data_IF_043252116846
#
_entry.id   IF_043252116846
#
_cell.length_a   1.000
_cell.length_b   1.000
_cell.length_c   1.000
_cell.angle_alpha   90.00
_cell.angle_beta   90.00
_cell.angle_gamma   90.00
#
_symmetry.space_group_name_H-M   'P 1'
#
loop_
_entity.id
_entity.type
_entity.pdbx_description
1 polymer ?
#
# COMPACT_ATOMS: atom_id res chain seq x y z
N UNK A 1 29.28 6.78 -25.34
CA UNK A 1 28.72 5.65 -24.73
C UNK A 1 27.47 6.50 -24.20
N UNK A 2 26.34 5.99 -23.70
CA UNK A 2 25.41 6.17 -22.95
C UNK A 2 25.78 5.64 -21.83
N UNK A 3 25.56 6.30 -20.00
CA UNK A 3 26.39 6.07 -19.12
C UNK A 3 24.84 5.74 -18.96
N UNK A 4 24.99 5.06 -17.25
CA UNK A 4 23.74 4.16 -16.41
C UNK A 4 23.63 5.33 -15.33
N UNK A 5 22.14 5.68 -14.88
CA UNK A 5 22.05 6.12 -14.20
C UNK A 5 22.46 5.18 -12.87
N UNK A 6 23.69 5.50 -12.27
CA UNK A 6 24.22 4.84 -10.60
C UNK A 6 23.49 4.75 -9.61
N UNK A 7 21.97 5.85 -9.27
CA UNK A 7 21.59 5.73 -8.38
C UNK A 7 21.16 3.63 -8.29
N UNK A 8 20.47 3.55 -9.39
CA UNK A 8 20.02 2.45 -9.44
C UNK A 8 21.22 1.04 -8.45
N UNK A 9 22.61 1.32 -9.03
CA UNK A 9 23.45 0.18 -8.05
C UNK A 9 23.68 0.58 -6.69
N UNK A 10 22.89 1.55 -6.18
CA UNK A 10 22.77 1.88 -4.82
C UNK A 10 21.91 0.52 -4.08
N UNK A 11 20.74 0.06 -5.24
CA UNK A 11 19.75 -0.91 -4.56
C UNK A 11 20.48 -1.99 -3.84
N UNK A 12 19.78 -2.92 -3.13
CA UNK A 12 20.41 -4.28 -2.65
C UNK A 12 20.19 -4.87 -4.05
N UNK A 13 20.63 -5.83 -4.58
CA UNK A 13 20.58 -6.94 -5.50
C UNK A 13 19.45 -7.41 -5.23
N UNK A 14 18.65 -8.12 -4.23
CA UNK A 14 17.83 -8.65 -4.11
C UNK A 14 16.85 -7.80 -3.30
N UNK A 15 15.13 -7.96 -3.76
CA UNK A 15 13.94 -7.60 -2.88
C UNK A 15 13.69 -8.27 -2.29
N UNK A 16 13.36 -7.62 -1.20
CA UNK A 16 13.00 -8.36 0.19
C UNK A 16 12.17 -9.81 0.11
N UNK A 17 11.50 -10.18 -0.74
CA UNK A 17 10.71 -11.15 -1.09
C UNK A 17 11.37 -11.87 -1.79
N UNK A 18 12.36 -11.57 -3.05
CA UNK A 18 13.59 -12.23 -3.55
C UNK A 18 13.87 -13.46 -2.47
N UNK A 19 14.49 -12.88 -1.67
CA UNK A 19 14.99 -13.40 -0.54
C UNK A 19 14.42 -14.19 -0.13
N UNK A 20 13.58 -14.05 0.45
CA UNK A 20 12.17 -14.87 0.93
C UNK A 20 12.10 -16.43 -0.23
N UNK A 21 11.54 -15.72 -1.53
CA UNK A 21 11.65 -17.44 -2.05
C UNK A 21 12.81 -18.13 -2.05
N UNK A 22 14.00 -17.13 -2.49
CA UNK A 22 15.38 -17.98 -2.89
C UNK A 22 15.39 -19.14 -1.26
N UNK A 23 15.66 -18.55 0.14
CA UNK A 23 15.39 -19.40 0.86
C UNK A 23 13.85 -20.45 1.18
N UNK A 24 12.83 -20.09 0.81
CA UNK A 24 11.66 -20.80 0.56
C UNK A 24 12.18 -21.93 -0.41
N UNK A 25 12.51 -22.19 -1.66
CA UNK A 25 12.96 -22.56 -2.72
C UNK A 25 14.41 -23.65 -2.35
N UNK A 26 15.34 -23.17 -1.67
CA UNK A 26 16.12 -23.54 -1.17
C UNK A 26 15.58 -24.85 0.11
N UNK A 27 14.90 -24.50 1.00
CA UNK A 27 14.58 -25.45 1.81
C UNK A 27 13.35 -26.24 0.97
N UNK A 28 12.91 -26.08 0.43
CA UNK A 28 12.17 -27.43 -0.78
C UNK A 28 12.68 -28.25 -1.54
N UNK A 29 13.89 -27.61 -1.87
CA UNK A 29 15.44 -28.77 -2.39
C UNK A 29 15.78 -29.88 -1.22
N UNK A 30 15.72 -29.46 -0.05
CA UNK A 30 16.06 -30.41 0.56
C UNK A 30 14.61 -31.14 1.49
N UNK A 31 13.64 -30.31 1.46
CA UNK A 31 12.27 -30.84 2.22
C UNK A 31 11.26 -31.11 1.23
N UNK A 32 11.50 -31.99 0.00
CA UNK A 32 10.89 -31.85 -1.61
C UNK A 32 9.15 -32.52 -1.19
N UNK A 33 8.94 -33.13 0.24
CA UNK A 33 7.74 -33.61 0.90
C UNK A 33 6.79 -32.46 1.91
N UNK A 34 7.37 -31.73 2.24
CA UNK A 34 7.25 -30.80 3.28
C UNK A 34 6.26 -29.39 2.41
N UNK A 35 4.85 -29.59 3.02
CA UNK A 35 3.85 -28.80 2.65
C UNK A 35 3.73 -27.45 3.69
N UNK A 36 4.65 -26.45 2.18
CA UNK A 36 4.57 -24.86 3.12
C UNK A 36 3.64 -24.44 2.92
N UNK A 37 3.23 -23.95 3.80
CA UNK A 37 2.37 -23.02 3.67
C UNK A 37 2.44 -21.24 4.69
N UNK A 38 2.39 -20.20 3.06
CA UNK A 38 3.08 -18.94 3.03
C UNK A 38 1.60 -18.08 3.57
N UNK A 39 2.09 -17.18 4.80
CA UNK A 39 1.40 -16.48 5.47
C UNK A 39 2.37 -15.07 4.97
N UNK A 40 2.93 -14.77 4.48
CA UNK A 40 3.86 -13.65 3.95
C UNK A 40 3.51 -13.36 3.02
N UNK A 41 3.29 -13.43 2.11
CA UNK A 41 3.23 -12.81 0.80
C UNK A 41 1.43 -12.06 1.25
N UNK A 42 1.68 -10.55 0.75
CA UNK A 42 0.66 -9.96 0.69
C UNK A 42 -0.33 -9.83 -0.92
N UNK A 43 -0.43 -10.89 -1.40
CA UNK A 43 -0.83 -10.91 -2.66
C UNK A 43 -2.56 -11.73 -1.84
N UNK A 44 -3.39 -11.30 -2.98
CA UNK A 44 -5.04 -11.75 -2.33
C UNK A 44 -5.31 -12.93 -3.03
N UNK A 45 -5.76 -13.81 -2.63
CA UNK A 45 -5.85 -15.25 -3.04
C UNK A 45 -7.33 -15.70 -3.56
N UNK A 46 -8.73 -15.06 -3.12
CA UNK A 46 -10.26 -15.32 -3.25
C UNK A 46 -10.05 -14.61 -5.15
N UNK A 47 -11.05 -15.55 -5.72
CA UNK A 47 -11.16 -15.32 -6.84
C UNK A 47 -11.97 -13.79 -7.32
N UNK A 48 -12.14 -13.23 -8.51
CA UNK A 48 -12.75 -11.74 -8.69
C UNK A 48 -14.54 -11.88 -8.88
N UNK A 49 -15.27 -11.40 -7.81
CA UNK A 49 -16.40 -11.30 -7.66
C UNK A 49 -16.98 -11.30 -9.16
N UNK A 50 -18.19 -12.11 -8.68
CA UNK A 50 -19.08 -12.49 -9.73
C UNK A 50 -19.41 -11.00 -11.16
N UNK A 51 -19.99 -9.76 -9.86
CA UNK A 51 -20.03 -8.36 -11.06
C UNK A 51 -18.76 -8.07 -11.30
N UNK A 52 -17.54 -8.10 -11.32
CA UNK A 52 -16.50 -7.85 -12.02
C UNK A 52 -16.10 -8.52 -13.10
N UNK A 53 -16.15 -9.81 -13.51
CA UNK A 53 -16.12 -11.08 -14.07
C UNK A 53 -16.97 -10.90 -15.50
N UNK A 54 -18.91 -10.44 -14.85
CA UNK A 54 -19.07 -10.04 -15.88
C UNK A 54 -19.11 -8.70 -16.29
N UNK A 55 -18.79 -7.89 -15.89
CA UNK A 55 -18.35 -6.88 -16.87
C UNK A 55 -16.95 -6.82 -17.37
N UNK A 56 -16.41 -7.56 -17.49
CA UNK A 56 -15.31 -7.94 -18.25
C UNK A 56 -16.01 -8.45 -19.24
N UNK A 57 -16.34 -9.75 -19.33
CA UNK A 57 -17.16 -10.39 -20.53
C UNK A 57 -17.79 -9.10 -21.16
N UNK A 58 -18.24 -8.61 -20.83
CA UNK A 58 -19.62 -7.57 -21.30
C UNK A 58 -18.43 -6.46 -22.36
N UNK A 59 -17.22 -5.89 -21.62
CA UNK A 59 -16.53 -5.00 -21.82
C UNK A 59 -15.36 -5.56 -23.45
N UNK A 60 -15.46 -6.80 -23.16
CA UNK A 60 -14.43 -7.40 -24.14
C UNK A 60 -15.38 -7.30 -25.47
N UNK A 61 -16.99 -8.17 -24.73
CA UNK A 61 -17.51 -8.24 -26.34
C UNK A 61 -17.93 -6.59 -26.77
N UNK A 62 -18.14 -5.79 -26.04
CA UNK A 62 -18.22 -4.22 -26.86
C UNK A 62 -17.11 -4.23 -27.93
N UNK A 63 -16.05 -4.35 -27.22
CA UNK A 63 -14.75 -4.08 -28.31
C UNK A 63 -14.74 -4.77 -29.82
N UNK A 64 -15.73 -6.31 -29.48
CA UNK A 64 -15.44 -6.89 -30.52
C UNK A 64 -16.44 -6.28 -31.73
N UNK A 65 -17.24 -5.06 -31.49
CA UNK A 65 -17.81 -4.34 -32.58
C UNK A 65 -17.55 -3.34 -32.98
N UNK A 66 -17.91 -2.63 -34.41
CA UNK A 66 -16.95 -1.75 -35.28
C UNK A 66 -17.88 0.01 -34.23
N UNK A 67 -18.93 -0.31 -33.12
CA UNK A 67 -19.82 1.20 -32.39
C UNK A 67 -19.08 0.49 -31.06
N UNK A 68 -18.58 -0.72 -30.84
CA UNK A 68 -18.39 -0.64 -29.14
C UNK A 68 -16.83 -0.33 -29.03
N UNK A 69 -16.22 -0.81 -30.28
CA UNK A 69 -14.65 -0.28 -30.31
C UNK A 69 -13.94 0.48 -29.36
N UNK A 70 -13.37 0.52 -28.61
CA UNK A 70 -12.45 1.70 -27.85
C UNK A 70 -11.14 1.77 -28.14
N UNK A 71 -10.61 2.43 -28.82
CA UNK A 71 -8.82 2.89 -28.92
C UNK A 71 -8.75 3.48 -27.67
N UNK A 72 -7.57 4.64 -27.72
CA UNK A 72 -7.01 5.63 -26.47
C UNK A 72 -8.31 5.87 -25.87
N UNK A 73 -7.73 5.88 -24.78
CA UNK A 73 -9.10 6.39 -23.65
C UNK A 73 -8.57 7.74 -23.37
N UNK A 74 -9.17 8.51 -22.40
CA UNK A 74 -8.89 9.90 -21.78
C UNK A 74 -7.45 8.77 -20.57
N UNK A 75 -6.63 10.67 -20.97
CA UNK A 75 -5.55 9.41 -20.29
C UNK A 75 -5.90 9.41 -18.34
N UNK A 76 -6.55 10.30 -17.97
CA UNK A 76 -7.11 10.57 -16.89
C UNK A 76 -7.99 9.51 -16.60
N UNK A 77 -8.39 8.29 -17.29
CA UNK A 77 -9.61 7.56 -17.21
C UNK A 77 -11.01 7.74 -17.66
N UNK A 78 -11.90 7.47 -18.18
CA UNK A 78 -13.19 7.44 -18.67
C UNK A 78 -14.29 8.00 -17.28
N UNK A 79 -15.01 8.46 -17.67
CA UNK A 79 -15.77 9.47 -16.75
C UNK A 79 -16.67 8.68 -16.34
N UNK A 80 -17.37 7.75 -16.41
CA UNK A 80 -17.97 6.95 -15.57
C UNK A 80 -16.80 5.98 -14.39
N UNK A 81 -15.91 5.58 -14.78
CA UNK A 81 -15.44 5.21 -13.63
C UNK A 81 -14.76 6.35 -12.56
N UNK A 82 -14.64 7.32 -12.92
CA UNK A 82 -13.92 8.90 -12.02
C UNK A 82 -15.30 9.43 -11.42
N UNK A 83 -16.79 9.25 -12.64
CA UNK A 83 -18.19 9.62 -11.50
C UNK A 83 -18.39 8.37 -10.40
N UNK A 84 -18.34 7.20 -10.54
CA UNK A 84 -18.43 6.42 -9.37
C UNK A 84 -17.32 6.80 -8.12
N UNK A 85 -16.19 6.74 -8.98
CA UNK A 85 -15.12 6.82 -7.93
C UNK A 85 -15.71 8.26 -6.50
N UNK A 86 -16.22 9.15 -7.43
CA UNK A 86 -16.49 10.64 -6.29
C UNK A 86 -17.50 10.43 -5.70
N UNK A 87 -18.73 9.24 -6.87
CA UNK A 87 -20.03 9.46 -5.72
C UNK A 87 -20.12 8.12 -4.65
N UNK A 88 -19.37 7.31 -4.55
CA UNK A 88 -18.99 6.17 -3.52
C UNK A 88 -17.90 6.50 -2.53
N UNK A 89 -16.59 6.80 -2.93
CA UNK A 89 -15.81 7.15 -2.20
C UNK A 89 -15.41 8.16 -1.28
N UNK A 90 -15.89 9.45 -1.97
CA UNK A 90 -15.65 10.57 -1.61
C UNK A 90 -16.66 11.41 -1.13
N UNK A 91 -18.05 11.46 -1.86
CA UNK A 91 -19.15 12.37 -1.29
C UNK A 91 -19.85 11.80 -0.01
N UNK A 92 -19.72 10.43 0.21
CA UNK A 92 -20.54 9.71 1.29
C UNK A 92 -20.09 10.58 2.75
N UNK A 93 -19.00 10.24 2.42
CA UNK A 93 -17.46 11.06 3.39
C UNK A 93 -17.52 12.82 3.64
N UNK A 94 -18.35 13.10 3.22
CA UNK A 94 -18.79 14.87 2.72
C UNK A 94 -17.65 15.33 2.34
N UNK A 95 -16.65 14.66 1.40
CA UNK A 95 -15.51 15.35 0.76
C UNK A 95 -15.92 15.69 -0.90
N UNK A 96 -15.70 16.66 -1.08
CA UNK A 96 -15.93 16.82 -2.81
C UNK A 96 -15.22 17.61 -3.44
N UNK A 97 -14.70 16.84 -4.63
CA UNK A 97 -13.54 17.19 -5.36
C UNK A 97 -14.15 16.77 -6.85
N UNK A 98 -13.46 17.44 -7.91
CA UNK A 98 -13.68 18.17 -8.55
C UNK A 98 -13.23 16.45 -9.85
N UNK A 99 -14.21 15.73 -10.58
CA UNK A 99 -13.71 15.08 -11.54
C UNK A 99 -12.57 15.06 -12.11
N UNK A 100 -11.89 16.11 -12.34
CA UNK A 100 -10.49 16.37 -12.95
C UNK A 100 -9.36 16.34 -12.14
N UNK A 101 -9.72 16.08 -10.43
CA UNK A 101 -8.64 15.63 -9.62
C UNK A 101 -8.52 14.41 -9.72
N UNK A 102 -9.09 13.22 -10.00
CA UNK A 102 -8.81 12.38 -10.01
C UNK A 102 -8.42 11.45 -11.23
N UNK A 103 -7.57 10.17 -11.13
CA UNK A 103 -7.16 10.08 -12.29
C UNK A 103 -6.19 8.31 -11.91
N UNK A 104 -7.16 8.13 -12.97
CA UNK A 104 -7.49 6.25 -13.33
C UNK A 104 -5.93 5.33 -13.77
N UNK A 105 -5.40 4.74 -12.83
CA UNK A 105 -4.05 4.30 -13.15
C UNK A 105 -3.97 2.54 -12.96
N UNK A 106 -2.70 2.30 -13.21
CA UNK A 106 -2.59 0.76 -13.64
C UNK A 106 -2.60 0.05 -11.95
N UNK A 107 -2.55 1.01 -10.57
CA UNK A 107 -2.68 0.76 -9.56
C UNK A 107 -1.48 1.45 -8.92
N UNK A 108 -1.59 1.72 -7.30
CA UNK A 108 -1.03 2.42 -6.90
C UNK A 108 0.63 2.33 -6.85
N UNK A 109 1.23 1.49 -6.80
CA UNK A 109 2.72 1.87 -7.02
C UNK A 109 3.18 2.20 -8.08
N UNK A 110 2.61 2.56 -9.44
CA UNK A 110 3.32 2.97 -10.44
C UNK A 110 3.12 4.17 -9.82
N UNK A 111 1.94 4.95 -9.61
CA UNK A 111 1.92 6.49 -9.35
C UNK A 111 2.74 7.07 -8.04
N UNK A 112 2.48 5.94 -6.80
CA UNK A 112 4.11 6.21 -6.15
C UNK A 112 5.07 6.77 -6.72
N UNK A 113 5.36 6.24 -7.54
CA UNK A 113 6.71 5.98 -7.93
C UNK A 113 6.74 7.44 -9.17
N UNK A 114 6.09 7.22 -10.14
CA UNK A 114 5.91 8.30 -11.09
C UNK A 114 5.72 9.75 -10.80
N UNK A 115 4.72 9.83 -9.21
CA UNK A 115 4.51 11.36 -8.59
C UNK A 115 5.89 11.90 -8.32
N UNK A 116 6.60 11.43 -8.18
CA UNK A 116 8.11 11.58 -7.86
C UNK A 116 8.90 12.68 -9.05
N UNK A 117 8.70 12.52 -9.98
CA UNK A 117 8.42 13.23 -11.21
C UNK A 117 8.38 14.96 -11.14
N UNK A 118 7.36 15.40 -10.31
CA UNK A 118 7.16 16.19 -10.30
C UNK A 118 7.93 17.19 -9.46
N UNK A 119 8.41 16.29 -8.62
CA UNK A 119 9.20 17.17 -7.34
C UNK A 119 10.62 17.15 -7.48
N UNK A 120 11.58 18.34 -7.03
CA UNK A 120 12.89 18.31 -6.91
C UNK A 120 13.59 16.89 -6.56
N UNK A 121 14.71 16.51 -7.23
CA UNK A 121 15.62 15.76 -6.56
C UNK A 121 15.90 16.12 -5.35
N UNK A 122 16.51 16.61 -4.72
CA UNK A 122 16.92 17.24 -3.58
C UNK A 122 16.16 17.74 -2.39
N UNK A 123 14.79 17.43 -2.50
CA UNK A 123 13.85 17.63 -1.40
C UNK A 123 13.97 16.74 -0.84
N UNK A 124 13.27 16.97 0.82
CA UNK A 124 14.01 15.94 2.10
C UNK A 124 12.80 14.89 2.23
N UNK A 125 13.08 13.69 2.20
CA UNK A 125 12.16 12.88 2.24
C UNK A 125 11.89 12.10 3.74
N UNK A 126 10.27 12.37 4.53
CA UNK A 126 10.15 11.26 5.67
C UNK A 126 9.81 10.11 5.36
N UNK A 127 9.65 9.42 6.16
CA UNK A 127 8.94 7.92 5.90
C UNK A 127 8.78 7.50 7.02
N UNK A 128 7.83 6.74 7.92
CA UNK A 128 7.66 6.08 8.66
C UNK A 128 8.44 5.10 8.77
N UNK A 129 9.21 4.16 9.71
CA UNK A 129 9.78 3.08 10.11
C UNK A 129 9.13 2.25 11.40
N UNK A 130 8.31 0.82 11.01
CA UNK A 130 8.70 0.48 9.36
C UNK A 130 8.03 1.23 8.58
N UNK A 131 7.71 0.25 6.97
CA UNK A 131 7.45 0.91 6.06
C UNK A 131 7.48 0.30 4.64
N UNK A 132 6.21 0.27 3.86
CA UNK A 132 6.28 -0.24 2.44
C UNK A 132 8.09 0.12 1.54
N UNK A 133 8.86 -0.78 1.53
CA UNK A 133 10.20 -0.33 0.69
C UNK A 133 10.27 0.28 -0.65
N UNK A 134 9.26 0.36 -1.30
CA UNK A 134 8.61 0.99 -2.72
C UNK A 134 8.90 2.20 -2.27
N UNK A 135 8.74 2.96 -1.10
CA UNK A 135 8.49 4.64 -1.16
C UNK A 135 10.18 4.63 -1.22
N UNK A 136 10.93 4.31 -0.55
CA UNK A 136 12.28 4.55 0.01
C UNK A 136 12.94 3.93 -1.80
N UNK A 137 13.21 2.62 -2.11
CA UNK A 137 13.49 2.49 -3.32
C UNK A 137 13.27 3.17 -4.55
N UNK A 138 12.52 3.50 -4.64
CA UNK A 138 11.91 4.29 -5.57
C UNK A 138 12.50 6.21 -5.42
N UNK A 139 12.81 5.95 -4.30
CA UNK A 139 13.66 7.83 -3.75
C UNK A 139 15.46 7.71 -4.48
N UNK A 140 15.74 6.66 -3.92
CA UNK A 140 16.87 6.23 -4.64
C UNK A 140 17.57 5.96 -6.08
N UNK A 141 16.51 5.28 -6.37
CA UNK A 141 16.48 5.40 -7.74
C UNK A 141 16.44 6.73 -8.79
N UNK A 142 15.93 7.81 -8.32
CA UNK A 142 15.94 8.95 -8.58
C UNK A 142 17.25 9.85 -7.60
N UNK A 143 18.03 9.43 -7.39
CA UNK A 143 19.14 9.96 -6.49
C UNK A 143 18.93 10.97 -5.07
N UNK A 144 17.54 10.49 -4.37
CA UNK A 144 17.39 11.81 -3.38
C UNK A 144 17.52 10.79 -2.01
N UNK A 145 18.05 9.71 -2.11
CA UNK A 145 18.02 8.77 -0.67
C UNK A 145 19.53 9.06 -0.29
N UNK A 146 20.58 9.73 -0.83
CA UNK A 146 21.46 10.20 -0.41
C UNK A 146 22.74 8.90 -0.51
N UNK A 147 23.43 8.32 0.58
CA UNK A 147 24.21 7.17 0.61
C UNK A 147 23.81 6.13 1.85
N UNK A 148 24.28 5.24 1.91
CA UNK A 148 23.87 4.43 3.16
C UNK A 148 24.58 4.77 4.11
N UNK A 149 23.38 4.82 5.36
CA UNK A 149 25.19 4.73 6.75
C UNK A 149 24.36 4.47 8.42
N UNK A 150 24.95 3.28 8.74
CA UNK A 150 24.61 2.31 9.37
C UNK A 150 23.23 2.10 9.26
N UNK A 151 23.16 1.19 8.13
CA UNK A 151 21.67 0.31 7.71
C UNK A 151 20.83 1.21 7.17
N UNK A 152 20.76 2.75 7.11
CA UNK A 152 20.02 3.94 7.03
C UNK A 152 20.63 4.71 5.82
N UNK A 153 19.24 5.45 4.88
CA UNK A 153 19.73 6.65 3.53
C UNK A 153 19.87 7.63 4.36
N UNK A 154 21.04 8.78 4.42
CA UNK A 154 21.22 9.54 5.28
C UNK A 154 20.41 10.85 4.38
N UNK A 155 19.54 10.82 3.77
CA UNK A 155 18.73 11.77 3.07
C UNK A 155 17.29 11.33 3.47
N UNK A 156 16.96 10.87 4.22
CA UNK A 156 15.85 9.78 4.52
C UNK A 156 15.56 10.20 6.46
N UNK A 157 14.84 10.78 6.22
CA UNK A 157 14.51 11.20 7.93
C UNK A 157 13.25 9.64 7.60
N UNK A 158 13.60 9.32 9.09
CA UNK A 158 12.97 7.64 9.59
C UNK A 158 12.40 8.47 10.75
N UNK A 159 10.98 7.81 10.77
CA UNK A 159 10.11 8.21 11.91
C UNK A 159 9.79 6.74 12.43
N UNK A 160 10.27 6.44 13.62
CA UNK A 160 9.82 4.73 14.04
C UNK A 160 8.65 5.01 14.44
N UNK A 161 7.96 3.85 14.02
CA UNK A 161 6.53 3.33 14.40
C UNK A 161 6.57 2.13 15.47
N UNK A 162 6.87 2.01 16.33
CA UNK A 162 6.96 0.85 17.15
C UNK A 162 6.01 0.79 18.42
N UNK A 163 5.96 -0.66 19.30
CA UNK A 163 4.88 -0.53 20.51
C UNK A 163 5.02 0.24 21.46
N UNK A 164 6.39 1.04 22.02
CA UNK A 164 6.60 2.11 22.81
C UNK A 164 6.22 3.38 22.52
N UNK A 165 5.62 3.71 21.42
CA UNK A 165 5.05 4.83 20.59
C UNK A 165 3.33 4.20 20.31
N UNK A 166 3.07 3.26 20.58
CA UNK A 166 1.67 2.57 19.93
C UNK A 166 1.65 2.28 18.34
N UNK A 167 2.98 2.97 17.68
CA UNK A 167 3.00 2.78 16.22
C UNK A 167 2.32 4.14 15.50
N UNK A 168 2.55 5.05 16.70
CA UNK A 168 2.01 6.34 15.97
C UNK A 168 3.55 7.06 16.04
N UNK A 169 3.53 7.31 14.36
CA UNK A 169 4.87 8.36 14.64
C UNK A 169 5.02 9.36 14.94
N UNK A 170 6.34 10.46 15.59
CA UNK A 170 6.21 11.70 15.73
C UNK A 170 6.37 12.52 15.06
N UNK A 171 6.21 13.89 14.95
CA UNK A 171 6.04 14.43 13.67
C UNK A 171 7.91 15.04 14.16
N UNK A 172 8.01 15.22 12.89
CA UNK A 172 9.63 16.04 13.12
C UNK A 172 9.58 16.95 13.61
N UNK A 173 10.57 17.59 14.39
CA UNK A 173 11.22 18.94 14.98
C UNK A 173 11.36 19.97 14.06
N UNK A 174 12.04 19.45 12.21
CA UNK A 174 12.59 19.91 11.62
C UNK A 174 11.67 19.89 10.39
N UNK A 175 11.26 20.73 9.28
CA UNK A 175 10.98 20.98 8.28
C UNK A 175 11.12 19.54 7.29
N UNK A 176 10.31 18.58 6.54
CA UNK A 176 10.34 17.86 5.82
C UNK A 176 9.74 18.06 4.55
N UNK A 177 10.30 17.68 3.29
CA UNK A 177 9.56 18.26 2.49
C UNK A 177 8.84 17.61 1.83
N UNK A 178 9.18 16.16 1.85
CA UNK A 178 7.84 15.06 1.13
C UNK A 178 7.94 14.16 2.77
N UNK A 179 6.41 14.17 2.83
CA UNK A 179 6.23 12.59 3.69
C UNK A 179 5.11 11.75 3.14
N UNK A 180 5.96 10.37 3.50
CA UNK A 180 4.95 9.26 3.24
C UNK A 180 4.21 8.91 4.35
N UNK A 181 3.09 8.69 3.90
CA UNK A 181 2.23 7.92 5.45
C UNK A 181 1.08 7.00 4.61
N UNK A 182 1.35 5.90 5.33
CA UNK A 182 0.28 4.60 4.62
C UNK A 182 -0.79 4.54 5.72
N UNK A 183 -1.97 4.38 5.37
CA UNK A 183 -2.85 3.43 6.90
C UNK A 183 -4.68 3.13 5.66
N UNK A 184 -4.54 1.95 6.51
CA UNK A 184 -3.59 1.07 6.90
C UNK A 184 -2.52 0.88 7.02
N UNK A 185 -1.93 0.94 7.52
CA UNK A 185 -0.23 0.71 7.39
C UNK A 185 -0.05 -0.81 6.77
N UNK A 186 1.10 -0.78 5.72
CA UNK A 186 1.52 -1.88 5.53
C UNK A 186 3.47 -1.55 6.23
N UNK A 187 3.92 -2.21 7.22
CA UNK A 187 3.49 -4.08 7.24
C UNK A 187 2.79 -4.12 8.75
N UNK A 188 2.55 -3.06 9.46
CA UNK A 188 1.90 -3.08 10.84
C UNK A 188 0.77 -3.36 10.95
N UNK A 189 -0.33 -2.81 10.12
CA UNK A 189 -1.84 -3.34 9.94
C UNK A 189 -2.16 -2.41 10.81
N UNK A 190 -1.40 -1.20 11.70
CA UNK A 190 -2.04 -0.33 12.51
C UNK A 190 -2.96 0.86 11.48
N UNK A 191 -3.35 1.66 12.10
CA UNK A 191 -3.93 2.79 11.78
C UNK A 191 -3.56 4.06 12.63
N UNK A 192 -4.65 5.03 11.65
CA UNK A 192 -4.38 6.87 12.75
C UNK A 192 -5.51 6.99 12.93
N UNK A 193 -5.56 7.83 13.88
CA UNK A 193 -7.14 8.59 14.46
C UNK A 193 -6.77 9.79 13.58
N UNK A 194 -8.51 10.41 13.41
CA UNK A 194 -8.34 11.51 12.96
C UNK A 194 -7.73 12.62 13.50
N UNK A 195 -7.56 12.29 15.21
CA UNK A 195 -6.66 13.42 15.47
C UNK A 195 -5.34 13.54 15.08
N UNK A 196 -4.81 12.54 14.98
CA UNK A 196 -3.20 12.34 14.62
C UNK A 196 -3.49 12.51 13.35
N UNK A 197 -4.18 12.49 12.47
CA UNK A 197 -3.72 12.70 10.82
C UNK A 197 -4.13 14.05 10.94
N UNK A 198 -5.29 14.84 11.85
CA UNK A 198 -5.01 16.19 11.82
C UNK A 198 -3.99 16.82 12.30
N UNK A 199 -2.94 16.26 13.43
CA UNK A 199 -1.64 16.71 13.67
C UNK A 199 -0.78 16.99 12.55
N UNK A 200 -0.58 15.70 11.05
CA UNK A 200 0.36 16.25 10.44
C UNK A 200 -0.22 16.69 9.50
N UNK A 201 -1.67 16.65 9.16
CA UNK A 201 -2.05 17.82 8.08
C UNK A 201 -1.61 19.34 8.63
N UNK A 202 -2.13 19.65 9.56
CA UNK A 202 -1.38 20.92 10.19
C UNK A 202 0.02 21.31 10.43
N UNK A 203 1.31 20.25 10.47
CA UNK A 203 2.37 20.15 9.99
C UNK A 203 2.77 20.13 8.56
N UNK A 204 2.13 20.04 7.72
CA UNK A 204 2.30 20.36 6.42
C UNK A 204 2.22 21.38 5.81
N UNK A 205 0.88 21.95 6.19
CA UNK A 205 0.39 23.34 6.33
C UNK A 205 1.18 24.32 6.79
N UNK A 206 1.82 24.01 7.96
CA UNK A 206 2.79 25.17 8.50
C UNK A 206 4.11 25.06 7.58
N UNK A 207 4.88 23.73 7.36
CA UNK A 207 5.99 23.64 6.84
C UNK A 207 5.94 23.80 5.29
N UNK A 208 5.04 23.55 4.54
CA UNK A 208 4.98 23.64 3.28
C UNK A 208 5.51 22.32 2.82
N UNK A 209 4.94 21.13 3.63
CA UNK A 209 5.50 19.86 3.52
C UNK A 209 4.32 19.36 2.72
N UNK A 210 4.67 18.35 1.68
CA UNK A 210 3.91 17.83 0.62
C UNK A 210 3.55 15.87 1.32
N UNK A 211 2.38 16.15 1.74
CA UNK A 211 2.10 14.40 2.23
C UNK A 211 1.44 13.34 0.90
N UNK A 212 2.34 12.64 0.75
CA UNK A 212 2.01 11.17 -0.16
C UNK A 212 1.47 9.86 1.00
N UNK A 213 -0.45 10.33 0.66
CA UNK A 213 -0.70 9.46 1.56
C UNK A 213 -1.42 7.97 1.13
N UNK A 214 -0.97 6.75 1.20
CA UNK A 214 -1.00 5.57 0.69
C UNK A 214 -2.51 5.04 1.40
N UNK A 215 -3.74 4.94 0.58
CA UNK A 215 -5.06 5.07 1.47
C UNK A 215 -5.14 2.86 0.00
N UNK A 216 -4.56 2.39 0.02
CA UNK A 216 -4.64 1.32 -0.77
C UNK A 216 -5.42 0.20 0.40
N UNK A 217 -5.48 0.37 1.32
CA UNK A 217 -5.90 -0.86 2.88
C UNK A 217 -7.51 -0.12 3.58
N UNK A 218 -7.71 1.03 2.60
CA UNK A 218 -9.04 1.96 3.53
C UNK A 218 -9.88 1.13 3.51
N UNK A 219 -10.18 0.13 2.11
CA UNK A 219 -11.73 -0.28 2.42
C UNK A 219 -11.64 -1.41 3.80
N UNK A 220 -10.68 -1.61 4.55
CA UNK A 220 -10.67 -3.12 5.36
C UNK A 220 -10.87 -2.24 6.62
N UNK A 221 -11.14 -0.96 6.74
CA UNK A 221 -11.05 -0.04 8.31
C UNK A 221 -12.76 -1.17 8.76
N UNK A 222 -12.86 -1.28 9.85
CA UNK A 222 -14.06 -1.46 10.62
C UNK A 222 -14.84 -0.34 11.16
N UNK A 223 -13.75 0.58 11.73
CA UNK A 223 -13.90 1.25 13.20
C UNK A 223 -14.62 2.58 12.28
N UNK A 224 -15.36 3.42 12.89
CA UNK A 224 -16.10 4.09 11.85
C UNK A 224 -15.48 5.66 12.27
N UNK A 225 -15.07 5.60 13.48
CA UNK A 225 -13.78 6.84 13.88
C UNK A 225 -12.40 6.81 12.48
N UNK A 226 -12.38 6.10 12.44
CA UNK A 226 -10.71 6.04 11.73
C UNK A 226 -10.90 6.59 10.49
N UNK A 227 -10.22 7.63 9.43
CA UNK A 227 -10.14 8.44 8.49
C UNK A 227 -10.37 7.31 7.20
N UNK A 228 -10.86 6.80 6.47
CA UNK A 228 -10.80 6.45 5.30
C UNK A 228 -9.89 6.94 4.17
N UNK A 229 -9.99 8.11 4.25
CA UNK A 229 -9.70 9.10 3.11
C UNK A 229 -8.63 10.67 4.01
N UNK A 230 -7.11 10.92 3.85
CA UNK A 230 -6.68 12.04 4.15
C UNK A 230 -7.82 13.34 3.98
N UNK A 231 -8.64 13.34 3.03
CA UNK A 231 -8.83 14.48 2.89
C UNK A 231 -10.61 14.63 3.47
N UNK A 232 -10.97 13.67 4.72
CA UNK A 232 -11.78 13.62 5.67
C UNK A 232 -11.12 14.92 7.05
N UNK A 233 -10.01 15.23 6.55
CA UNK A 233 -9.22 16.63 7.42
C UNK A 233 -9.43 17.49 6.98
N UNK A 234 -10.00 18.80 7.76
CA UNK A 234 -9.63 20.12 6.95
C UNK A 234 -8.37 20.42 6.52
N UNK A 235 -8.39 21.24 5.45
CA UNK A 235 -6.64 21.63 4.82
C UNK A 235 -6.16 20.68 4.15
N UNK A 236 -6.36 19.17 4.14
CA UNK A 236 -5.60 18.31 3.55
C UNK A 236 -5.28 17.88 1.67
N UNK A 237 -6.21 18.61 1.42
CA UNK A 237 -6.77 19.47 -0.10
C UNK A 237 -5.45 20.32 -0.08
N UNK A 238 -5.01 21.10 0.35
CA UNK A 238 -3.88 21.96 -0.09
C UNK A 238 -2.66 21.44 0.57
N UNK A 239 -2.12 20.03 0.87
CA UNK A 239 -0.93 19.32 1.27
C UNK A 239 -0.99 18.21 1.04
N UNK A 240 -1.68 17.55 0.05
CA UNK A 240 -1.88 16.37 -0.03
C UNK A 240 -2.36 15.49 -1.12
N UNK A 241 -1.54 14.73 -1.59
CA UNK A 241 -1.69 13.69 -3.02
C UNK A 241 -1.93 12.16 -2.13
N UNK A 242 -3.65 11.71 -2.48
CA UNK A 242 -4.00 10.95 -2.40
C UNK A 242 -3.75 9.46 -3.12
N UNK A 243 -3.10 8.18 -2.82
CA UNK A 243 -2.87 7.24 -3.93
C UNK A 243 -4.42 5.74 -3.06
N UNK A 244 -4.82 5.16 -3.94
CA UNK A 244 -6.08 3.83 -4.12
C UNK A 244 -5.68 2.93 -4.90
N UNK A 245 -6.52 1.90 -4.36
CA UNK A 245 -5.72 0.59 -5.33
C UNK A 245 -6.62 -0.28 -5.74
N UNK A 246 -7.51 -1.22 -6.30
CA UNK A 246 -8.35 -1.95 -6.39
C UNK A 246 -7.48 -3.10 -5.94
N UNK A 247 -5.93 -3.61 -5.85
CA UNK A 247 -5.53 -4.27 -5.77
C UNK A 247 -5.75 -5.62 -5.11
N UNK A 248 -6.06 -4.44 -3.08
CA UNK A 248 -6.60 -5.30 -2.00
C UNK A 248 -7.95 -5.28 -1.81
N UNK A 249 -8.45 -4.21 -2.51
CA UNK A 249 -9.92 -4.11 -2.08
C UNK A 249 -10.96 -5.24 -2.80
N UNK A 250 -10.52 -5.78 -4.24
CA UNK A 250 -11.75 -6.31 -5.24
C UNK A 250 -10.27 -7.25 -5.86
N UNK A 251 -9.22 -7.88 -5.67
CA UNK A 251 -8.74 -8.65 -6.01
C UNK A 251 -7.85 -8.15 -7.57
N UNK A 252 -7.49 -6.65 -7.95
CA UNK A 252 -7.23 -6.34 -8.87
C UNK A 252 -5.64 -6.41 -8.80
N UNK A 253 -5.11 -7.59 -8.25
CA UNK A 253 -3.70 -7.71 -8.21
C UNK A 253 -2.96 -8.15 -9.52
N UNK A 254 -3.56 -8.71 -10.54
CA UNK A 254 -3.64 -9.06 -11.58
C UNK A 254 -4.20 -7.98 -12.99
N UNK A 255 -5.59 -7.81 -12.57
CA UNK A 255 -6.20 -6.22 -13.61
C UNK A 255 -5.57 -5.30 -13.99
N UNK A 256 -4.61 -4.78 -12.61
CA UNK A 256 -3.91 -3.61 -12.60
C UNK A 256 -4.82 -2.61 -13.03
N UNK A 257 -5.55 -1.79 -11.68
CA UNK A 257 -6.69 -0.78 -11.61
C UNK A 257 -6.16 -0.14 -10.33
N UNK A 258 -6.53 0.96 -10.33
CA UNK A 258 -6.25 1.77 -8.84
C UNK A 258 -6.15 3.32 -9.40
N UNK A 259 -6.39 4.67 -8.72
CA UNK A 259 -6.70 5.95 -8.87
C UNK A 259 -5.38 6.78 -7.86
N UNK A 260 -5.20 7.84 -8.37
CA UNK A 260 -4.66 9.12 -7.12
C UNK A 260 -5.41 10.26 -7.58
N UNK A 261 -5.21 11.37 -6.66
CA UNK A 261 -6.38 12.34 -6.34
C UNK A 261 -5.18 13.07 -6.15
N UNK A 262 -5.12 14.27 -6.99
CA UNK A 262 -4.20 15.69 -6.80
C UNK A 262 -4.97 16.36 -7.10
N UNK A 263 -5.62 17.12 -5.65
CA UNK A 263 -6.66 18.51 -5.38
C UNK A 263 -5.92 19.80 -6.41
N UNK A 264 -6.95 20.40 -7.40
CA UNK A 264 -6.61 21.66 -7.50
C UNK A 264 -6.12 22.32 -6.82
N UNK A 265 -6.40 22.69 -5.92
CA UNK A 265 -6.11 23.88 -5.10
C UNK A 265 -4.38 23.41 -4.27
N UNK A 266 -3.77 22.27 -4.78
CA UNK A 266 -2.64 21.60 -4.06
C UNK A 266 -1.19 22.14 -5.31
N UNK A 267 -0.45 23.27 -4.61
CA UNK A 267 0.89 23.61 -5.03
C UNK A 267 1.94 23.46 -4.18
N UNK A 268 2.85 23.22 -4.94
CA UNK A 268 4.23 23.54 -4.68
C UNK A 268 5.37 24.64 -5.44
N UNK A 269 6.02 24.84 -4.67
CA UNK A 269 6.62 26.34 -4.97
C UNK A 269 7.83 25.95 -5.69
N UNK A 270 8.29 27.18 -6.71
CA UNK A 270 9.78 26.99 -7.71
C UNK A 270 10.60 27.51 -6.75
N UNK A 271 12.14 27.25 -7.25
CA UNK A 271 13.32 27.83 -6.96
C UNK A 271 12.53 29.41 -6.49
N UNK A 272 12.21 29.98 -7.12
CA UNK A 272 11.91 31.54 -7.24
C UNK A 272 10.99 32.22 -5.82
N UNK A 273 9.97 30.82 -5.99
CA UNK A 273 9.12 31.18 -4.52
C UNK A 273 7.87 31.41 -5.10
N UNK A 274 7.34 31.07 -6.47
CA UNK A 274 6.38 30.85 -7.33
C UNK A 274 5.27 29.89 -6.77
N UNK A 275 4.49 29.82 -6.98
CA UNK A 275 3.18 29.03 -6.24
C UNK A 275 2.51 28.01 -7.74
N UNK A 276 2.98 26.90 -8.20
CA UNK A 276 2.57 26.05 -9.24
C UNK A 276 1.33 25.16 -8.63
N UNK A 277 0.21 25.11 -9.58
CA UNK A 277 -0.77 23.69 -9.03
C UNK A 277 0.00 22.44 -9.38
N UNK A 278 -0.37 21.74 -8.73
CA UNK A 278 0.30 20.49 -9.11
C UNK A 278 -0.17 19.29 -10.27
N UNK A 279 -1.48 19.50 -9.73
CA UNK A 279 -2.43 18.90 -10.92
C UNK A 279 -2.82 19.24 -12.22
N UNK A 280 -2.15 20.31 -12.67
CA UNK A 280 -2.11 20.28 -14.16
C UNK A 280 -0.94 19.78 -14.58
N UNK A 281 0.08 19.87 -13.75
CA UNK A 281 1.46 19.18 -13.96
C UNK A 281 1.17 17.75 -13.96
N UNK A 282 0.23 17.36 -13.52
CA UNK A 282 0.10 15.61 -13.06
C UNK A 282 -0.45 14.84 -14.56
N UNK A 283 -1.52 15.76 -14.85
CA UNK A 283 -2.22 15.51 -15.85
C UNK A 283 -1.37 15.86 -17.29
N UNK A 284 -0.28 16.87 -17.24
CA UNK A 284 0.51 16.68 -18.75
C UNK A 284 1.63 15.45 -18.45
N UNK A 285 2.32 15.00 -17.59
CA UNK A 285 2.88 13.90 -16.95
C UNK A 285 2.17 12.62 -17.42
N UNK A 286 0.72 12.37 -17.13
CA UNK A 286 0.24 11.17 -17.63
C UNK A 286 0.26 11.14 -19.26
N UNK A 287 -0.77 12.33 -19.84
CA UNK A 287 -0.59 12.61 -21.48
C UNK A 287 0.73 12.21 -21.80
N UNK A 288 2.12 12.24 -21.57
CA UNK A 288 3.11 12.08 -21.98
C UNK A 288 3.82 10.63 -21.41
N UNK A 289 3.33 10.17 -20.82
CA UNK A 289 4.21 9.20 -20.38
C UNK A 289 3.10 7.66 -19.80
N UNK A 290 1.97 7.94 -20.06
CA UNK A 290 0.70 7.17 -19.54
C UNK A 290 -0.25 7.11 -20.49
N UNK A 291 -0.92 6.17 -21.49
CA UNK A 291 -2.20 6.24 -22.09
C UNK A 291 -3.16 5.75 -21.30
N UNK A 292 -3.63 5.96 -20.38
CA UNK A 292 -4.37 5.51 -19.00
C UNK A 292 -4.77 3.78 -18.88
N UNK A 293 -5.03 3.57 -18.44
CA UNK A 293 -5.16 2.00 -17.90
C UNK A 293 -6.42 1.63 -19.16
N UNK A 294 -6.57 -0.19 -19.14
CA UNK A 294 -7.26 -0.66 -20.16
C UNK A 294 -9.04 -0.14 -19.69
N UNK A 295 -9.73 -0.15 -21.17
CA UNK A 295 -11.04 0.11 -20.78
C UNK A 295 -11.82 -1.03 -20.31
N UNK A 296 -11.26 -2.02 -20.70
CA UNK A 296 -12.14 -3.59 -19.77
C UNK A 296 -11.41 -3.86 -18.22
N UNK A 297 -10.05 -2.93 -17.86
CA UNK A 297 -9.95 -3.02 -16.30
C UNK A 297 -11.10 -1.82 -15.46
N UNK A 298 -11.08 -0.78 -16.79
CA UNK A 298 -11.90 0.60 -15.71
C UNK A 298 -13.44 0.06 -15.72
N UNK A 299 -13.99 -0.66 -16.64
CA UNK A 299 -15.47 -1.32 -16.60
C UNK A 299 -15.40 -2.35 -15.45
N UNK A 300 -14.17 -3.19 -15.23
CA UNK A 300 -14.13 -4.36 -14.10
C UNK A 300 -14.33 -3.44 -13.03
N UNK A 301 -13.46 -1.96 -12.19
CA UNK A 301 -12.98 -1.16 -11.43
C UNK A 301 -14.90 -0.55 -11.25
N UNK A 302 -15.29 -0.47 -12.41
CA UNK A 302 -16.71 0.28 -11.78
C UNK A 302 -17.78 -0.30 -11.40
N UNK A 303 -17.92 -1.95 -11.60
CA UNK A 303 -18.66 -2.91 -11.30
C UNK A 303 -18.93 -2.67 -9.83
N UNK A 304 -17.44 -3.21 -8.93
CA UNK A 304 -17.09 -3.12 -7.72
C UNK A 304 -18.12 -1.77 -6.95
N UNK A 305 -18.81 -0.98 -7.68
CA UNK A 305 -19.67 0.32 -7.33
C UNK A 305 -21.23 0.05 -6.86
N UNK A 306 -21.32 -0.78 -8.07
CA UNK A 306 -22.82 -1.67 -8.25
C UNK A 306 -23.29 -2.13 -7.04
N UNK A 307 -24.58 -2.31 -6.36
CA UNK A 307 -25.52 -2.79 -5.41
C UNK A 307 -24.53 -3.89 -4.74
N UNK A 308 -24.55 -5.05 -6.49
CA UNK A 308 -24.21 -6.48 -6.61
C UNK A 308 -22.64 -6.26 -5.74
N UNK A 309 -21.66 -5.21 -6.44
CA UNK A 309 -20.42 -5.43 -6.38
C UNK A 309 -19.89 -4.81 -5.23
N UNK A 310 -20.58 -4.79 -4.42
CA UNK A 310 -20.22 -3.50 -3.00
C UNK A 310 -20.88 -4.87 -2.05
N UNK A 311 -21.76 -5.84 -2.21
CA UNK A 311 -22.28 -6.80 -1.63
C UNK A 311 -21.09 -7.59 -1.39
N UNK A 312 -20.57 -7.94 -2.72
CA UNK A 312 -19.62 -9.22 -3.34
C UNK A 312 -18.18 -8.53 -2.72
N UNK A 313 -18.24 -7.59 -2.92
CA UNK A 313 -16.71 -7.19 -2.59
C UNK A 313 -16.29 -7.15 -0.62
N UNK A 314 -17.67 -6.63 0.22
CA UNK A 314 -17.54 -6.57 1.45
C UNK A 314 -17.72 -8.07 2.09
N UNK A 315 -18.38 -8.85 1.09
CA UNK A 315 -17.72 -10.72 1.68
C UNK A 315 -16.72 -10.89 1.56
N UNK A 316 -15.67 -10.70 0.73
CA UNK A 316 -14.60 -11.05 0.08
C UNK A 316 -13.79 -10.46 1.35
N UNK A 317 -13.80 -8.59 1.55
CA UNK A 317 -13.22 -7.90 2.87
C UNK A 317 -13.32 -8.99 3.62
N UNK A 318 -14.83 -9.23 4.31
CA UNK A 318 -14.98 -10.21 5.71
C UNK A 318 -14.66 -11.48 5.63
N UNK A 319 -14.37 -12.16 4.68
CA UNK A 319 -13.93 -13.84 4.51
C UNK A 319 -12.01 -13.18 5.19
N UNK A 320 -10.95 -12.35 4.61
CA UNK A 320 -9.93 -11.93 5.04
C UNK A 320 -9.74 -11.77 6.77
N UNK A 321 -10.73 -10.85 7.31
CA UNK A 321 -10.72 -10.36 8.13
C UNK A 321 -11.11 -11.49 9.20
N UNK A 322 -12.22 -12.21 8.68
CA UNK A 322 -12.19 -13.86 9.71
C UNK A 322 -11.07 -14.18 9.76
N UNK A 323 -10.27 -14.27 9.12
CA UNK A 323 -8.47 -14.75 9.07
C UNK A 323 -7.92 -13.96 10.10
N UNK A 324 -7.87 -12.68 9.70
CA UNK A 324 -6.84 -11.62 10.58
C UNK A 324 -7.46 -12.26 11.90
N UNK A 325 -8.85 -12.31 12.25
CA UNK A 325 -9.58 -12.13 13.82
C UNK A 325 -8.65 -13.29 14.31
N UNK A 326 -9.06 -14.79 13.98
CA UNK A 326 -8.43 -15.65 13.81
C UNK A 326 -6.96 -15.77 14.43
N UNK A 327 -5.73 -15.61 13.24
CA UNK A 327 -4.29 -15.00 14.05
C UNK A 327 -4.52 -14.59 14.89
N UNK A 328 -5.10 -13.20 15.02
CA UNK A 328 -5.02 -12.80 16.49
C UNK A 328 -5.44 -13.15 17.35
N UNK A 329 -6.19 -13.90 17.98
CA UNK A 329 -7.41 -14.36 19.07
C UNK A 329 -5.99 -15.57 19.47
N UNK A 330 -5.57 -16.43 18.49
CA UNK A 330 -4.48 -17.79 18.00
C UNK A 330 -3.04 -16.95 18.64
N UNK A 331 -3.04 -16.17 17.72
CA UNK A 331 -1.32 -15.84 18.86
C UNK A 331 -1.02 -15.06 19.74
N UNK A 332 -2.06 -14.40 20.08
CA UNK A 332 -2.37 -13.80 21.84
C UNK A 332 -2.46 -14.87 22.40
N UNK A 333 -3.35 -15.81 22.25
CA UNK A 333 -3.40 -17.06 23.18
C UNK A 333 -2.19 -17.89 23.57
N UNK A 334 -1.46 -17.70 22.81
CA UNK A 334 0.22 -18.42 22.35
C UNK A 334 1.66 -17.56 23.04
N UNK A 335 0.86 -16.55 23.83
CA UNK A 335 1.44 -15.00 24.54
C UNK A 335 2.74 -14.49 23.94
N UNK A 336 1.90 -14.44 22.37
CA UNK A 336 2.71 -13.38 20.97
C UNK A 336 1.80 -12.32 21.58
N UNK A 337 3.30 -11.07 21.37
CA UNK A 337 2.65 -10.01 21.10
C UNK A 337 2.34 -9.19 19.90
N UNK A 338 1.19 -8.84 19.82
CA UNK A 338 0.50 -8.96 18.33
C UNK A 338 -0.56 -7.81 18.08
N UNK A 339 0.08 -7.37 17.32
CA UNK A 339 -0.53 -5.96 16.27
C UNK A 339 -1.58 -5.75 15.27
N UNK A 340 -2.15 -4.74 14.50
CA UNK A 340 -2.93 -4.97 13.77
C UNK A 340 -3.85 -5.48 13.12
N UNK A 341 -4.22 -6.26 12.17
CA UNK A 341 -5.55 -7.37 12.08
C UNK A 341 -6.98 -6.53 12.63
N UNK A 342 -7.29 -5.90 13.17
CA UNK A 342 -8.42 -5.16 13.44
C UNK A 342 -9.19 -4.46 11.70
N UNK A 343 -8.32 -3.40 11.76
CA UNK A 343 -8.65 -2.82 10.71
C UNK A 343 -7.92 -2.73 8.99
N UNK A 344 -6.93 -3.99 9.32
CA UNK A 344 -6.29 -3.99 7.78
C UNK A 344 -5.21 -5.78 7.67
N UNK A 345 -5.61 -6.20 7.12
CA UNK A 345 -5.06 -7.57 7.03
C UNK A 345 -3.99 -8.23 6.62
N UNK A 346 -3.14 -7.18 7.89
CA UNK A 346 -1.87 -7.44 8.55
C UNK A 346 -1.72 -7.79 9.83
N UNK A 347 -0.70 -8.60 10.31
CA UNK A 347 -0.58 -8.90 11.53
C UNK A 347 0.72 -8.65 11.82
N UNK A 348 1.17 -8.19 12.48
CA UNK A 348 2.50 -7.43 12.81
C UNK A 348 3.32 -8.39 14.30
N UNK A 349 3.88 -8.88 14.51
CA UNK A 349 4.38 -9.77 15.95
C UNK A 349 5.42 -9.57 15.97
N UNK A 350 5.58 -9.18 17.11
CA UNK A 350 6.93 -9.38 18.02
C UNK A 350 7.73 -10.67 18.02
N UNK A 351 8.91 -10.72 17.84
CA UNK A 351 9.06 -11.97 17.91
C UNK A 351 9.52 -12.37 19.54
N UNK A 352 9.72 -13.82 19.92
CA UNK A 352 10.63 -13.67 21.17
C UNK A 352 11.90 -13.22 21.59
N UNK A 353 12.00 -12.76 22.41
CA UNK A 353 13.77 -12.51 22.70
C UNK A 353 14.47 -13.13 22.37
N UNK A 354 16.18 -12.74 21.99
CA UNK A 354 16.86 -13.18 21.46
C UNK A 354 17.01 -13.77 20.22
N UNK A 355 15.63 -13.62 19.05
CA UNK A 355 15.16 -14.00 18.12
C UNK A 355 15.73 -12.90 16.94
N UNK A 356 16.16 -12.75 16.20
CA UNK A 356 15.99 -11.49 15.34
C UNK A 356 14.58 -12.05 13.98
N UNK A 357 14.75 -11.04 13.30
CA UNK A 357 13.34 -11.19 12.12
C UNK A 357 13.49 -12.79 11.75
N UNK A 358 14.88 -12.62 10.77
CA UNK A 358 15.30 -13.94 9.91
C UNK A 358 15.39 -15.32 10.71
N UNK A 359 15.84 -15.35 11.80
CA UNK A 359 16.09 -16.15 12.98
C UNK A 359 14.35 -16.70 13.12
N UNK A 360 13.64 -15.86 13.36
CA UNK A 360 12.37 -16.45 13.77
C UNK A 360 11.48 -17.12 12.39
N UNK A 361 11.87 -16.03 11.35
CA UNK A 361 11.57 -17.07 9.92
C UNK A 361 12.22 -18.30 9.60
N UNK A 362 13.38 -18.72 10.06
CA UNK A 362 13.83 -19.40 9.38
C UNK A 362 13.11 -20.96 10.60
N UNK A 363 13.25 -20.80 11.76
CA UNK A 363 12.95 -21.42 12.82
C UNK A 363 11.00 -21.67 12.55
N UNK A 364 10.56 -20.88 11.94
CA UNK A 364 8.73 -21.22 11.81
C UNK A 364 9.02 -22.08 9.97
N UNK A 365 9.79 -21.71 9.55
CA UNK A 365 9.64 -22.16 8.16
C UNK A 365 10.60 -24.14 8.75
N UNK A 366 11.36 -23.71 9.14
CA UNK A 366 11.75 -25.56 9.35
C UNK A 366 10.66 -26.13 10.94
N UNK A 367 10.33 -25.39 11.72
CA UNK A 367 9.79 -26.42 12.59
C UNK A 367 8.58 -26.36 12.53
N UNK A 368 7.58 -25.66 11.59
CA UNK A 368 6.08 -25.24 10.96
C UNK A 368 5.86 -25.32 9.84
N UNK A 369 6.64 -25.29 8.44
CA UNK A 369 6.51 -25.58 6.80
C UNK A 369 5.68 -24.26 7.24
N UNK A 370 5.74 -22.94 7.78
CA UNK A 370 4.89 -21.88 7.75
C UNK A 370 5.79 -20.64 7.75
N UNK A 371 5.28 -19.70 6.67
CA UNK A 371 6.60 -18.79 6.24
C UNK A 371 5.64 -17.43 6.62
N UNK A 372 6.37 -16.73 6.83
CA UNK A 372 6.14 -15.23 7.42
C UNK A 372 6.98 -14.53 6.21
N UNK A 373 6.88 -12.68 6.74
CA UNK A 373 7.74 -11.85 6.39
C UNK A 373 8.58 -11.02 7.71
N UNK A 374 10.16 -11.26 7.54
CA UNK A 374 10.80 -10.83 8.31
C UNK A 374 10.29 -9.25 8.55
N UNK A 375 10.87 -8.68 9.53
CA UNK A 375 10.50 -6.78 9.77
C UNK A 375 11.35 -6.35 9.55
N UNK A 376 12.39 -7.03 9.40
CA UNK A 376 13.73 -5.89 9.21
C UNK A 376 13.27 -5.59 7.52
N UNK A 377 12.86 -6.26 6.94
CA UNK A 377 12.85 -6.26 5.66
C UNK A 377 12.38 -4.82 5.21
N UNK A 378 11.13 -4.22 6.09
CA UNK A 378 10.19 -2.70 5.85
C UNK A 378 11.36 -1.87 6.56
N UNK A 379 12.38 -1.66 6.88
CA UNK A 379 12.88 -0.95 7.86
C UNK A 379 13.73 -1.32 9.41
N UNK A 380 14.71 -0.37 9.54
CA UNK A 380 14.96 -1.00 11.03
C UNK A 380 14.45 -1.24 12.19
N UNK A 381 13.81 -0.25 12.02
CA UNK A 381 12.87 -0.40 13.40
C UNK A 381 11.73 -1.82 13.50
N UNK A 382 11.18 -2.46 12.03
CA UNK A 382 10.76 -3.49 11.55
C UNK A 382 11.61 -4.78 12.73
N UNK A 383 13.59 -4.60 12.77
CA UNK A 383 13.63 -5.94 13.96
C UNK A 383 12.99 -6.37 15.04
N UNK A 384 13.41 -7.55 14.89
CA UNK A 384 12.61 -8.01 16.05
C UNK A 384 10.98 -8.14 15.87
N UNK A 385 10.56 -8.33 15.02
CA UNK A 385 9.06 -8.43 14.35
C UNK A 385 8.92 -9.02 12.81
N UNK A 386 7.85 -9.76 12.79
CA UNK A 386 7.27 -10.34 11.35
C UNK A 386 5.58 -10.05 10.90
N UNK A 387 5.98 -10.11 9.91
CA UNK A 387 4.39 -9.72 9.56
C UNK A 387 3.98 -11.09 8.73
N UNK A 388 2.56 -11.28 9.39
CA UNK A 388 1.68 -12.51 8.66
C UNK A 388 0.39 -11.77 8.11
N UNK A 389 -0.10 -12.65 6.85
CA UNK A 389 -1.14 -11.92 6.06
C UNK A 389 -2.00 -12.62 5.98
N UNK A 390 -3.70 -12.14 5.95
CA UNK A 390 -4.65 -12.69 5.96
C UNK A 390 -5.15 -12.95 4.53
N UNK A 391 -4.78 -13.01 4.08
CA UNK A 391 -5.30 -13.70 2.51
C UNK A 391 -4.96 -14.51 2.05
N UNK A 392 -5.01 -15.68 3.22
CA UNK A 392 -4.81 -17.34 3.04
C UNK A 392 -6.62 -17.58 2.92
N UNK A 393 -6.52 -18.91 2.64
CA UNK A 393 -7.70 -19.78 2.57
C UNK A 393 -7.97 -19.87 3.98
N UNK A 394 -9.26 -19.68 4.69
CA UNK A 394 -9.32 -20.26 5.75
C UNK A 394 -8.96 -21.58 6.26
N UNK A 395 -8.96 -22.61 5.44
CA UNK A 395 -8.43 -23.72 5.69
C UNK A 395 -6.91 -23.98 6.19
N UNK A 396 -5.96 -23.36 4.80
CA UNK A 396 -5.07 -23.16 5.33
C UNK A 396 -4.30 -21.93 6.31
N UNK A 397 -5.12 -20.91 6.66
CA UNK A 397 -5.12 -20.11 7.66
C UNK A 397 -5.30 -21.21 9.70
N UNK A 398 -6.14 -21.66 9.36
CA UNK A 398 -6.49 -23.07 10.42
C UNK A 398 -5.63 -23.83 10.67
N UNK A 399 -4.88 -24.73 9.60
CA UNK A 399 -3.94 -25.43 9.16
C UNK A 399 -2.35 -24.64 9.99
N UNK A 400 -2.39 -23.43 9.27
CA UNK A 400 -0.96 -22.57 9.87
C UNK A 400 -1.01 -22.43 11.32
N UNK A 401 -2.11 -22.54 11.67
CA UNK A 401 -2.28 -22.31 13.18
C UNK A 401 -2.04 -22.91 14.47
N UNK A 402 -2.72 -24.09 13.67
CA UNK A 402 -2.33 -25.44 14.72
C UNK A 402 -1.10 -25.98 14.34
N UNK A 403 -0.39 -25.64 12.90
CA UNK A 403 0.73 -25.89 13.13
C UNK A 403 2.09 -25.46 13.84
N UNK A 404 1.61 -23.87 14.28
CA UNK A 404 2.33 -22.90 14.90
C UNK A 404 2.01 -23.47 16.39
N UNK A 405 0.82 -23.84 17.00
CA UNK A 405 0.43 -23.88 18.00
C UNK A 405 1.48 -25.15 18.41
N UNK A 406 1.56 -26.27 17.76
CA UNK A 406 2.41 -27.40 17.67
C UNK A 406 4.01 -27.44 18.05
N UNK A 407 4.23 -26.44 17.43
CA UNK A 407 5.51 -26.09 17.11
C UNK A 407 5.81 -25.15 18.26
N UNK A 408 5.42 -24.28 19.35
CA UNK A 408 5.08 -23.21 20.30
C UNK A 408 5.21 -24.71 21.73
N UNK A 409 4.51 -25.07 21.49
CA UNK A 409 4.85 -26.30 23.06
C UNK A 409 5.87 -26.82 22.86
#
# INVERSE_FOLDING_TARGET
MALVNEHFLKLPNNYLFADIAKKVNAFKVTHPKANIISLGIGDVTQPLCPAVIEAMHKAADEMGTASGFHGYGPEQGYDFLREAILKNDFLPRGIHLDIDEIFVNDGAKSDTGNIQELIRWDNSIGVTDPIYPVYIDSNVMIGRAGTVEDGKWSNVIYMPCNAENGFVPQIPDRRVDVIYLCYPNNPTGMVITREELRKWVNYALKNDTLIFYDAAYQAYIQDDDIPHSIYEIRGARRCAIEFHSYSKTAGFTGIRCGYTVVPKDLTAATLTGERIPLNPLWYRRQCTKFNGTSYISQRAAEAIYTPEGKEQIKATINYYMQNAKKMLTTLRSLGFEVYGGENAPYIWMRVPEGNSSWQFFENLLYGANVVCTPGVGFGPAGEGYVRFTAFGSHEKTDEALDRIKKWTK
#
